data_IF_590729802977
#
_entry.id   IF_590729802977
#
_cell.length_a   1.000
_cell.length_b   1.000
_cell.length_c   1.000
_cell.angle_alpha   90.00
_cell.angle_beta   90.00
_cell.angle_gamma   90.00
#
_symmetry.space_group_name_H-M   'P 1'
#
loop_
_entity.id
_entity.type
_entity.pdbx_description
1 polymer ?
#
# COMPACT_ATOMS: atom_id res chain seq x y z
N UNK A 1 20.70 28.71 -23.18
CA UNK A 1 21.44 28.49 -21.94
C UNK A 1 20.77 27.44 -20.80
N UNK A 2 20.51 26.13 -21.35
CA UNK A 2 19.81 25.02 -20.53
C UNK A 2 20.75 24.06 -20.17
N UNK A 3 21.79 23.99 -19.76
CA UNK A 3 22.82 22.99 -19.02
C UNK A 3 22.81 23.33 -17.49
N UNK A 4 22.31 23.88 -16.76
CA UNK A 4 22.83 24.49 -15.47
C UNK A 4 22.12 23.37 -14.60
N UNK A 5 20.69 23.42 -15.33
CA UNK A 5 19.72 21.81 -14.09
C UNK A 5 20.31 20.83 -14.44
N UNK A 6 20.71 20.23 -15.10
CA UNK A 6 20.65 18.85 -15.54
C UNK A 6 22.77 18.89 -14.51
N UNK A 7 23.50 19.85 -14.72
CA UNK A 7 24.84 19.36 -13.71
C UNK A 7 24.66 19.68 -12.30
N UNK A 8 23.54 20.40 -12.04
CA UNK A 8 23.56 20.31 -10.32
C UNK A 8 22.61 19.16 -9.98
N UNK A 9 22.04 18.74 -10.41
CA UNK A 9 21.26 17.58 -10.87
C UNK A 9 22.41 15.90 -10.17
N UNK A 10 23.90 16.55 -11.30
CA UNK A 10 24.43 15.08 -11.28
C UNK A 10 25.91 15.37 -10.30
N UNK A 11 25.54 16.45 -9.57
CA UNK A 11 26.75 16.86 -8.72
C UNK A 11 26.00 16.10 -7.10
N UNK A 12 24.96 16.53 -7.25
CA UNK A 12 24.21 15.79 -5.88
C UNK A 12 24.50 14.39 -5.78
N UNK A 13 24.06 13.60 -6.85
CA UNK A 13 24.05 12.00 -6.80
C UNK A 13 25.47 12.02 -6.20
N UNK A 14 26.46 12.19 -6.78
CA UNK A 14 28.35 11.98 -7.04
C UNK A 14 27.87 12.14 -5.29
N UNK A 15 28.04 13.64 -4.56
CA UNK A 15 28.06 13.96 -3.06
C UNK A 15 27.16 13.11 -2.29
N UNK A 16 26.24 12.26 -2.64
CA UNK A 16 25.49 11.52 -1.84
C UNK A 16 25.88 9.51 -1.66
N UNK A 17 26.62 9.92 -2.95
CA UNK A 17 27.57 8.14 -3.26
C UNK A 17 28.77 7.90 -2.62
N UNK A 18 29.48 9.46 -2.08
CA UNK A 18 30.69 9.47 -1.82
C UNK A 18 30.45 9.55 -0.14
N UNK A 19 29.62 9.79 0.43
CA UNK A 19 28.87 9.76 1.88
C UNK A 19 28.36 8.88 2.26
N UNK A 20 27.93 8.12 1.31
CA UNK A 20 28.09 6.78 1.73
C UNK A 20 28.97 5.54 2.02
N UNK A 21 30.03 5.65 1.26
CA UNK A 21 31.06 5.17 1.37
C UNK A 21 32.21 5.16 2.49
N UNK A 22 32.61 6.45 3.05
CA UNK A 22 32.56 7.46 4.53
C UNK A 22 32.32 6.78 5.44
N UNK A 23 31.21 5.88 5.60
CA UNK A 23 30.84 4.80 6.31
C UNK A 23 30.91 3.58 6.57
N UNK A 24 31.45 3.01 5.80
CA UNK A 24 31.40 1.41 5.58
C UNK A 24 32.75 1.08 5.59
N UNK A 25 34.43 1.97 5.91
CA UNK A 25 35.41 1.65 6.49
C UNK A 25 35.84 1.83 7.48
N UNK A 26 35.08 1.78 8.80
CA UNK A 26 35.35 1.66 9.93
C UNK A 26 34.81 0.47 11.02
N UNK A 27 35.14 -0.76 10.85
CA UNK A 27 35.46 -1.80 11.99
C UNK A 27 35.93 -2.91 11.26
N UNK A 28 37.28 -3.15 11.20
CA UNK A 28 37.28 -4.92 11.69
C UNK A 28 37.67 -5.22 13.12
N UNK A 29 36.94 -5.99 13.51
CA UNK A 29 38.02 -7.30 14.11
C UNK A 29 36.48 -8.05 15.32
N UNK A 30 36.28 -9.04 14.88
CA UNK A 30 35.71 -10.26 15.72
C UNK A 30 36.82 -10.75 16.69
N UNK A 31 36.38 -11.68 17.24
CA UNK A 31 34.95 -12.12 17.86
C UNK A 31 34.84 -12.54 19.64
N UNK A 32 33.45 -12.89 20.30
CA UNK A 32 33.40 -14.19 21.66
C UNK A 32 32.21 -14.22 21.55
N UNK A 33 31.74 -15.58 22.00
CA UNK A 33 30.42 -16.20 22.74
C UNK A 33 30.07 -15.70 23.56
N UNK A 34 29.01 -16.45 23.91
CA UNK A 34 28.07 -16.51 25.03
C UNK A 34 27.10 -15.95 25.65
N UNK A 35 25.49 -16.61 25.74
CA UNK A 35 24.64 -17.10 26.46
C UNK A 35 23.64 -15.61 26.86
N UNK A 36 22.06 -15.92 26.78
CA UNK A 36 21.21 -15.86 27.62
C UNK A 36 20.66 -14.23 28.04
N UNK A 37 19.32 -13.94 27.82
CA UNK A 37 18.53 -13.45 28.34
C UNK A 37 17.55 -13.04 28.08
N UNK A 38 15.99 -13.27 28.20
CA UNK A 38 14.70 -12.46 27.90
C UNK A 38 14.76 -10.91 28.46
N UNK A 39 14.11 -10.09 27.91
CA UNK A 39 13.22 -9.49 28.52
C UNK A 39 12.09 -8.41 27.29
N UNK A 40 10.94 -8.81 27.82
CA UNK A 40 9.68 -7.79 26.97
C UNK A 40 10.03 -6.33 27.18
N UNK A 41 9.78 -5.44 26.31
CA UNK A 41 10.00 -4.00 26.68
C UNK A 41 9.05 -3.61 25.45
N UNK A 42 7.77 -3.13 26.21
CA UNK A 42 6.14 -2.39 25.30
C UNK A 42 7.21 -1.40 24.51
N UNK A 43 6.12 -0.83 23.67
CA UNK A 43 6.36 0.22 23.20
C UNK A 43 5.70 1.27 23.54
N UNK A 44 6.64 2.14 24.04
CA UNK A 44 5.73 3.77 24.57
C UNK A 44 4.75 4.43 23.44
N UNK A 45 3.86 5.26 24.46
CA UNK A 45 3.34 6.17 23.87
C UNK A 45 3.71 7.19 23.48
N UNK A 46 4.02 7.35 22.30
CA UNK A 46 4.27 8.99 21.69
C UNK A 46 3.33 9.84 20.88
N UNK A 47 2.93 10.91 21.44
CA UNK A 47 2.15 11.89 21.16
C UNK A 47 2.01 12.53 20.09
N UNK A 48 0.69 12.80 19.94
CA UNK A 48 -0.11 13.56 18.55
C UNK A 48 0.85 14.73 18.46
N UNK A 49 1.33 15.54 17.08
CA UNK A 49 1.36 16.65 16.85
C UNK A 49 0.03 16.88 16.48
N UNK A 50 -0.71 18.75 17.07
CA UNK A 50 -1.62 19.07 17.05
C UNK A 50 -1.95 19.90 15.52
N UNK A 51 -2.92 20.24 15.26
CA UNK A 51 -3.44 20.69 13.66
C UNK A 51 -3.64 21.89 13.44
N UNK A 52 -3.01 22.50 12.09
CA UNK A 52 -3.53 23.92 11.51
C UNK A 52 -5.08 23.40 11.21
N UNK A 53 -6.07 24.85 11.62
CA UNK A 53 -7.33 24.70 11.65
C UNK A 53 -7.99 25.15 9.60
N UNK A 54 -8.93 24.82 9.64
CA UNK A 54 -9.56 24.42 8.16
C UNK A 54 -9.87 25.60 6.97
N UNK A 55 -10.02 25.08 5.82
CA UNK A 55 -11.48 25.99 5.35
C UNK A 55 -12.21 24.43 4.80
N UNK A 56 -13.87 24.91 5.82
CA UNK A 56 -14.76 24.63 5.33
C UNK A 56 -15.39 24.79 3.71
N UNK A 57 -15.14 23.48 3.73
CA UNK A 57 -16.16 23.03 2.25
C UNK A 57 -16.77 21.32 3.10
N UNK A 58 -18.09 21.13 2.72
CA UNK A 58 -18.85 20.54 3.63
C UNK A 58 -18.19 18.92 3.33
N UNK A 59 -17.19 18.66 4.65
CA UNK A 59 -16.94 17.15 4.64
C UNK A 59 -18.39 16.65 5.68
N UNK A 60 -18.81 16.02 4.73
CA UNK A 60 -19.51 14.97 5.25
C UNK A 60 -18.48 13.86 5.73
N UNK A 61 -18.48 13.79 7.47
CA UNK A 61 -17.54 13.17 8.08
C UNK A 61 -17.96 11.79 7.57
N UNK A 62 -17.91 11.25 6.45
CA UNK A 62 -18.22 9.56 6.26
C UNK A 62 -17.56 8.55 6.92
N UNK A 63 -17.99 8.35 7.77
CA UNK A 63 -17.24 7.39 8.80
C UNK A 63 -16.04 6.87 8.94
N UNK A 64 -14.75 6.51 9.73
CA UNK A 64 -13.58 6.07 9.06
C UNK A 64 -14.32 4.39 8.66
N UNK A 65 -13.45 3.83 7.46
CA UNK A 65 -14.06 2.82 7.14
C UNK A 65 -14.18 1.24 7.85
N UNK A 66 -12.87 1.12 8.99
CA UNK A 66 -12.91 0.34 9.78
C UNK A 66 -13.79 0.14 10.78
N UNK A 67 -14.73 1.31 10.68
CA UNK A 67 -15.94 1.22 11.62
C UNK A 67 -17.31 0.65 10.86
N UNK A 68 -17.26 0.68 9.82
CA UNK A 68 -18.34 0.61 9.25
C UNK A 68 -17.78 -1.02 8.34
N UNK A 69 -16.99 -1.35 7.90
CA UNK A 69 -16.74 -2.38 7.42
C UNK A 69 -15.71 -3.92 7.86
N UNK A 70 -16.13 -4.71 7.87
CA UNK A 70 -15.01 -5.79 8.46
C UNK A 70 -13.68 -6.25 8.00
N UNK A 71 -12.27 -5.89 8.17
CA UNK A 71 -11.32 -6.51 7.88
C UNK A 71 -11.18 -7.85 7.52
N UNK A 72 -11.36 -8.13 6.14
CA UNK A 72 -10.79 -9.63 6.04
C UNK A 72 -9.43 -9.39 5.19
N UNK A 73 -8.77 -10.82 5.98
CA UNK A 73 -7.46 -11.07 5.33
C UNK A 73 -7.26 -12.51 4.74
N UNK A 74 -7.13 -12.55 3.18
CA UNK A 74 -7.06 -13.37 2.24
C UNK A 74 -5.74 -13.87 1.53
N UNK A 75 -5.76 -15.29 1.15
CA UNK A 75 -4.43 -15.37 0.40
C UNK A 75 -4.79 -15.70 -1.38
N UNK A 76 -4.32 -14.92 -2.15
CA UNK A 76 -4.15 -15.04 -3.73
C UNK A 76 -3.18 -15.95 -4.38
N UNK A 77 -3.48 -16.01 -5.27
CA UNK A 77 -2.28 -16.58 -6.10
C UNK A 77 -1.77 -14.80 -7.09
N UNK A 78 -0.47 -14.86 -6.74
CA UNK A 78 0.51 -13.68 -7.42
C UNK A 78 -0.09 -13.60 -8.92
N UNK A 79 -0.98 -14.26 -9.80
CA UNK A 79 -1.28 -13.44 -11.07
C UNK A 79 -2.48 -13.03 -10.23
N UNK A 80 -3.16 -13.38 -9.91
CA UNK A 80 -5.02 -12.86 -9.19
C UNK A 80 -4.28 -10.93 -8.31
N UNK A 81 -3.46 -11.12 -7.73
CA UNK A 81 -2.80 -10.03 -6.72
C UNK A 81 -2.58 -9.09 -8.06
N UNK A 82 -1.33 -9.24 -8.90
CA UNK A 82 -1.27 -8.22 -10.07
C UNK A 82 -2.29 -7.90 -11.01
N UNK A 83 -3.08 -8.77 -11.18
CA UNK A 83 -4.45 -8.52 -12.33
C UNK A 83 -5.29 -7.40 -11.30
N UNK A 84 -5.87 -7.58 -9.94
CA UNK A 84 -6.25 -6.81 -8.84
C UNK A 84 -5.81 -5.32 -8.85
N UNK A 85 -4.19 -5.27 -9.03
CA UNK A 85 -3.63 -3.99 -8.90
C UNK A 85 -3.66 -3.40 -9.97
N UNK A 86 -3.42 -3.61 -11.08
CA UNK A 86 -3.71 -3.48 -12.83
C UNK A 86 -4.85 -2.78 -12.79
N UNK A 87 -5.89 -3.70 -12.78
CA UNK A 87 -7.38 -3.56 -12.90
C UNK A 87 -8.20 -2.14 -11.79
N UNK A 88 -7.26 -1.89 -10.64
CA UNK A 88 -7.47 -1.06 -9.75
C UNK A 88 -6.86 0.44 -10.61
N UNK A 89 -5.55 0.45 -11.01
CA UNK A 89 -5.04 1.69 -11.40
C UNK A 89 -6.05 1.98 -12.68
N UNK A 90 -6.18 1.22 -13.32
CA UNK A 90 -6.99 1.45 -14.24
C UNK A 90 -8.39 2.27 -14.12
N UNK A 91 -9.18 1.83 -13.69
CA UNK A 91 -10.45 2.23 -13.06
C UNK A 91 -10.12 3.72 -12.18
N UNK A 92 -9.62 3.16 -11.49
CA UNK A 92 -8.83 4.93 -10.60
C UNK A 92 -8.77 5.89 -11.54
N UNK A 93 -7.57 5.47 -12.27
CA UNK A 93 -7.48 7.04 -13.71
C UNK A 93 -8.65 7.10 -14.03
N UNK A 94 -9.76 6.08 -15.03
CA UNK A 94 -10.69 6.32 -15.53
C UNK A 94 -11.60 7.34 -14.36
N UNK A 95 -12.10 6.87 -13.58
CA UNK A 95 -13.18 7.68 -12.42
C UNK A 95 -12.68 8.96 -11.91
N UNK A 96 -11.34 8.84 -11.58
CA UNK A 96 -10.90 10.53 -11.15
C UNK A 96 -10.56 11.29 -12.15
N UNK A 97 -10.62 10.56 -14.03
CA UNK A 97 -10.38 11.68 -14.39
C UNK A 97 -11.73 11.91 -15.08
N UNK A 98 -13.19 11.56 -15.05
CA UNK A 98 -14.32 11.24 -15.38
C UNK A 98 -14.79 12.34 -14.07
N UNK A 99 -15.12 11.64 -12.88
CA UNK A 99 -15.70 12.59 -12.20
C UNK A 99 -14.93 13.45 -11.24
N UNK A 100 -13.93 13.91 -11.31
CA UNK A 100 -13.02 14.61 -10.01
C UNK A 100 -12.96 14.04 -8.49
N UNK A 101 -13.25 13.02 -8.75
CA UNK A 101 -13.64 12.33 -7.39
C UNK A 101 -12.55 11.39 -6.70
N UNK A 102 -11.95 10.90 -5.38
CA UNK A 102 -11.07 9.88 -5.16
C UNK A 102 -11.83 8.64 -5.48
N UNK A 103 -10.79 7.53 -6.00
CA UNK A 103 -11.39 6.21 -6.02
C UNK A 103 -10.59 4.82 -5.27
N UNK A 104 -10.77 5.79 -3.72
CA UNK A 104 -10.00 4.54 -2.73
C UNK A 104 -10.86 3.39 -2.87
N UNK A 105 -9.32 2.20 -2.52
CA UNK A 105 -9.41 1.08 -2.81
C UNK A 105 -10.43 0.44 -2.06
N UNK A 106 -10.72 0.74 -0.70
CA UNK A 106 -11.10 -0.36 0.62
C UNK A 106 -13.02 0.40 0.24
N UNK A 107 -12.57 2.03 0.52
CA UNK A 107 -14.13 2.15 0.10
C UNK A 107 -15.26 1.87 -1.08
N UNK A 108 -14.33 1.84 -2.39
CA UNK A 108 -14.74 1.73 -3.57
C UNK A 108 -14.54 0.31 -4.40
N UNK A 109 -12.64 0.23 -4.23
CA UNK A 109 -12.72 -1.02 -5.82
C UNK A 109 -12.98 -2.32 -5.04
N UNK A 110 -12.89 -2.43 -3.49
CA UNK A 110 -12.53 -4.45 -3.38
C UNK A 110 -14.20 -4.09 -2.49
N UNK A 111 -14.92 -3.25 -2.24
CA UNK A 111 -16.53 -4.14 -2.74
C UNK A 111 -16.92 -4.30 -3.96
N UNK A 112 -16.90 -3.06 -4.48
CA UNK A 112 -16.76 -3.43 -6.07
C UNK A 112 -16.51 -4.61 -6.82
N UNK A 113 -15.82 -5.53 -6.52
CA UNK A 113 -14.62 -6.33 -7.13
C UNK A 113 -15.64 -7.65 -6.58
N UNK A 114 -15.69 -7.42 -4.92
CA UNK A 114 -16.48 -8.95 -4.08
C UNK A 114 -18.11 -8.77 -4.07
N UNK A 115 -18.67 -7.51 -4.43
CA UNK A 115 -20.26 -7.41 -4.90
C UNK A 115 -20.51 -8.29 -6.40
N UNK A 116 -19.59 -7.96 -7.72
CA UNK A 116 -19.75 -8.58 -8.84
C UNK A 116 -19.51 -10.07 -8.72
N UNK A 117 -18.35 -10.38 -8.34
CA UNK A 117 -17.79 -11.67 -7.48
C UNK A 117 -18.81 -12.40 -7.51
N UNK A 118 -19.66 -12.13 -6.57
CA UNK A 118 -20.75 -12.93 -5.77
C UNK A 118 -21.55 -13.20 -6.51
N UNK A 119 -22.54 -11.89 -7.36
CA UNK A 119 -23.37 -12.06 -8.31
C UNK A 119 -23.09 -13.12 -9.31
N UNK A 120 -21.69 -13.23 -9.97
CA UNK A 120 -21.12 -14.54 -10.81
C UNK A 120 -21.15 -15.80 -10.17
N UNK A 121 -21.21 -15.57 -8.75
CA UNK A 121 -21.55 -17.17 -8.44
C UNK A 121 -22.69 -17.88 -8.18
N UNK A 122 -23.52 -16.51 -7.77
CA UNK A 122 -24.95 -16.66 -7.35
C UNK A 122 -25.83 -17.48 -8.49
N UNK A 123 -26.84 -18.65 -8.13
CA UNK A 123 -27.24 -19.41 -9.08
C UNK A 123 -26.38 -20.65 -9.91
N UNK A 124 -25.33 -20.51 -9.56
CA UNK A 124 -24.50 -21.73 -10.19
C UNK A 124 -25.04 -22.81 -9.34
N UNK A 125 -25.09 -24.09 -9.99
CA UNK A 125 -24.78 -25.34 -9.19
C UNK A 125 -23.01 -25.94 -8.77
N UNK A 126 -23.41 -27.04 -8.55
CA UNK A 126 -22.00 -27.89 -8.18
C UNK A 126 -21.21 -28.37 -9.15
N UNK A 127 -21.65 -28.39 -10.60
CA UNK A 127 -21.01 -29.33 -11.82
C UNK A 127 -20.48 -27.53 -11.92
N UNK A 128 -21.37 -27.06 -12.45
CA UNK A 128 -20.79 -25.36 -13.16
C UNK A 128 -19.71 -24.99 -11.78
N UNK A 129 -19.44 -24.80 -10.59
CA UNK A 129 -18.53 -24.25 -9.81
C UNK A 129 -17.44 -24.99 -9.90
N UNK A 130 -17.44 -26.82 -9.98
CA UNK A 130 -16.24 -27.24 -10.30
C UNK A 130 -15.42 -27.31 -11.52
N UNK A 131 -16.49 -26.92 -12.41
CA UNK A 131 -15.63 -26.54 -14.34
C UNK A 131 -15.19 -25.15 -14.00
N UNK A 132 -15.84 -24.47 -13.01
CA UNK A 132 -14.90 -23.19 -13.19
C UNK A 132 -13.55 -23.11 -11.91
N UNK A 133 -13.55 -23.84 -10.95
CA UNK A 133 -12.42 -24.51 -10.16
C UNK A 133 -10.96 -24.94 -10.91
N UNK A 134 -11.79 -26.08 -11.55
CA UNK A 134 -10.86 -26.40 -12.59
C UNK A 134 -9.77 -25.57 -13.44
N UNK A 135 -10.32 -24.78 -14.18
CA UNK A 135 -9.86 -23.30 -14.81
C UNK A 135 -9.23 -22.30 -13.91
N UNK A 136 -8.95 -22.05 -12.25
CA UNK A 136 -8.35 -21.41 -12.11
C UNK A 136 -6.60 -21.39 -12.35
#
# INVERSE_FOLDING_TARGET
MSDDRSERLRQRRKQSHERAQDVSESKTDEPAETDKSSKLSKPDKQSEPSEPSEPDETDVDDGSVKEEQVGTYMYLPKSQKKDLERLYNILKAEYEYEYDEEFEKNRAFYPLVVKYGLESLEGLDASEIRERLDSL
#
